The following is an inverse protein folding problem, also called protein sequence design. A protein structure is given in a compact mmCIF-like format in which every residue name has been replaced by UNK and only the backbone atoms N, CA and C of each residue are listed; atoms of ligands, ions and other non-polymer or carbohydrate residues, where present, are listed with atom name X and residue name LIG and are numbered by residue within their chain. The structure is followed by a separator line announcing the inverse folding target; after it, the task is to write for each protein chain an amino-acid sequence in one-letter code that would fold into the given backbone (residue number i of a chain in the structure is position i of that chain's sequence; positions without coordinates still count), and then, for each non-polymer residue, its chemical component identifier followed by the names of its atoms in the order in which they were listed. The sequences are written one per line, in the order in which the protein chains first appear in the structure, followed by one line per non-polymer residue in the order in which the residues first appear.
data_IF_587011937454
#
_entry.id   IF_587011937454
#
_cell.length_a   1.000
_cell.length_b   1.000
_cell.length_c   1.000
_cell.angle_alpha   90.00
_cell.angle_beta   90.00
_cell.angle_gamma   90.00
#
_symmetry.space_group_name_H-M   'P 1'
#
loop_
_entity.id
_entity.type
_entity.pdbx_description
1 polymer ?
#
# COMPACT_ATOMS: atom_id res chain seq x y z
N UNK A 1 28.25 9.35 -0.57
CA UNK A 1 27.40 10.52 -0.25
C UNK A 1 26.27 10.69 -1.34
N UNK A 2 26.85 11.43 -2.18
CA UNK A 2 26.24 11.93 -3.33
C UNK A 2 25.56 10.44 -4.23
N UNK A 3 26.17 9.85 -3.94
CA UNK A 3 25.77 8.43 -5.18
C UNK A 3 24.78 7.85 -4.13
N UNK A 4 24.37 7.74 -2.88
CA UNK A 4 22.82 7.05 -2.30
C UNK A 4 22.00 8.09 -2.99
N UNK A 5 22.53 9.34 -2.64
CA UNK A 5 21.56 10.40 -3.08
C UNK A 5 20.63 10.25 -4.87
N UNK A 6 21.80 9.79 -5.76
CA UNK A 6 21.38 9.41 -7.38
C UNK A 6 20.95 8.11 -6.89
N UNK A 7 20.79 6.91 -6.18
CA UNK A 7 20.52 5.88 -6.08
C UNK A 7 19.24 5.23 -6.03
N UNK A 8 19.08 6.17 -4.43
CA UNK A 8 17.27 6.40 -4.03
C UNK A 8 16.47 7.21 -5.16
N UNK A 9 17.33 7.87 -5.65
CA UNK A 9 16.51 8.31 -7.22
C UNK A 9 16.39 6.85 -8.14
N UNK A 10 17.44 6.29 -7.93
CA UNK A 10 17.39 4.83 -9.33
C UNK A 10 16.52 4.15 -8.64
N UNK A 11 15.95 3.84 -7.46
CA UNK A 11 14.99 3.32 -6.68
C UNK A 11 13.84 3.48 -7.08
N UNK A 12 13.69 4.80 -6.80
CA UNK A 12 11.99 5.40 -7.11
C UNK A 12 12.23 5.82 -8.75
N UNK A 13 13.05 5.69 -9.45
CA UNK A 13 13.23 5.59 -10.93
C UNK A 13 12.98 3.84 -11.45
N UNK A 14 13.31 2.75 -10.31
CA UNK A 14 13.42 1.64 -10.29
C UNK A 14 12.18 0.94 -11.37
N UNK A 15 11.07 1.61 -10.62
CA UNK A 15 9.76 1.11 -11.13
C UNK A 15 9.72 1.75 -12.21
N UNK A 16 10.08 3.14 -13.14
CA UNK A 16 10.12 3.40 -14.16
C UNK A 16 11.48 2.65 -15.42
N UNK A 17 12.46 2.56 -14.72
CA UNK A 17 13.65 1.89 -15.37
C UNK A 17 13.33 0.09 -15.48
N UNK A 18 12.03 -0.22 -14.98
CA UNK A 18 11.66 -1.91 -15.83
C UNK A 18 10.89 -1.52 -17.06
N UNK A 19 9.88 -0.22 -17.08
CA UNK A 19 9.58 0.36 -18.79
C UNK A 19 10.40 0.50 -19.12
N UNK A 20 11.35 1.43 -19.54
CA UNK A 20 12.11 1.97 -20.14
C UNK A 20 13.03 0.91 -20.75
N UNK A 21 13.73 0.03 -19.90
CA UNK A 21 14.56 -1.04 -20.11
C UNK A 21 13.53 -1.91 -21.64
N UNK A 22 12.55 -2.16 -21.39
CA UNK A 22 11.59 -2.98 -22.50
C UNK A 22 11.31 -2.00 -23.19
N UNK A 23 11.27 -0.68 -23.34
CA UNK A 23 11.80 -0.15 -24.84
C UNK A 23 12.87 0.33 -25.73
N UNK A 24 13.89 -0.25 -25.01
CA UNK A 24 15.00 -0.07 -25.54
C UNK A 24 15.32 -1.67 -26.45
N UNK A 25 14.81 -1.88 -27.25
CA UNK A 25 15.08 -3.38 -28.22
C UNK A 25 15.93 -2.93 -29.61
N UNK A 26 16.09 -1.80 -29.98
CA UNK A 26 16.56 -1.48 -30.85
C UNK A 26 18.06 -0.96 -30.75
N UNK A 27 18.55 -1.05 -29.34
CA UNK A 27 20.19 -1.08 -29.63
C UNK A 27 20.49 -2.82 -28.87
N UNK A 28 20.09 -3.72 -28.50
CA UNK A 28 20.11 -4.66 -28.43
C UNK A 28 20.62 -5.95 -30.18
N UNK A 29 19.41 -5.07 -30.55
CA UNK A 29 20.18 -5.64 -32.47
C UNK A 29 21.45 -5.74 -32.43
N UNK A 30 21.95 -4.90 -32.58
CA UNK A 30 22.89 -4.09 -32.99
C UNK A 30 24.05 -4.67 -32.27
N UNK A 31 24.07 -5.25 -31.10
CA UNK A 31 25.02 -6.38 -30.34
C UNK A 31 24.76 -7.28 -30.36
N UNK A 32 23.71 -8.18 -30.81
CA UNK A 32 22.76 -9.57 -31.21
C UNK A 32 23.73 -9.79 -32.63
N UNK A 33 23.48 -8.69 -33.42
CA UNK A 33 24.31 -9.00 -34.74
C UNK A 33 25.76 -9.16 -34.76
N UNK A 34 26.36 -9.02 -34.11
CA UNK A 34 27.92 -8.70 -33.59
C UNK A 34 28.07 -10.53 -32.86
N UNK A 35 27.02 -10.82 -31.55
CA UNK A 35 26.95 -12.01 -30.94
C UNK A 35 27.06 -13.11 -31.85
N UNK A 36 25.82 -13.30 -32.43
CA UNK A 36 25.82 -14.20 -33.21
C UNK A 36 26.61 -14.80 -34.57
N UNK A 37 27.66 -13.77 -34.91
CA UNK A 37 28.16 -13.86 -35.59
C UNK A 37 29.95 -14.79 -35.28
N UNK A 38 29.79 -14.57 -33.70
CA UNK A 38 30.65 -15.12 -33.15
C UNK A 38 30.34 -16.89 -32.69
N UNK A 39 28.94 -17.06 -32.15
CA UNK A 39 28.19 -18.17 -31.28
C UNK A 39 28.04 -19.49 -32.68
N UNK A 40 28.21 -18.69 -33.57
CA UNK A 40 27.64 -19.51 -35.16
C UNK A 40 29.41 -20.60 -35.20
N UNK A 41 30.58 -20.12 -34.53
CA UNK A 41 31.37 -21.27 -34.09
C UNK A 41 31.11 -22.24 -33.31
N UNK A 42 30.69 -22.30 -32.31
CA UNK A 42 30.53 -22.87 -31.07
C UNK A 42 28.81 -23.85 -31.45
N UNK A 43 29.66 -24.96 -31.96
CA UNK A 43 28.78 -25.86 -33.21
C UNK A 43 29.01 -27.26 -31.97
N UNK A 44 28.04 -28.21 -32.85
CA UNK A 44 28.02 -29.52 -32.54
C UNK A 44 28.31 -30.40 -31.59
N UNK A 45 27.07 -31.09 -30.31
CA UNK A 45 26.58 -31.68 -29.78
C UNK A 45 25.15 -31.95 -29.43
N UNK A 46 24.10 -32.25 -29.66
CA UNK A 46 23.46 -34.08 -29.32
C UNK A 46 22.85 -34.09 -28.36
N UNK A 47 22.08 -34.70 -28.04
CA UNK A 47 20.68 -35.82 -29.39
C UNK A 47 19.57 -35.64 -28.49
N UNK A 48 18.43 -35.80 -29.54
CA UNK A 48 17.14 -36.60 -29.24
C UNK A 48 16.36 -37.23 -28.53
N UNK A 49 15.31 -37.09 -27.73
CA UNK A 49 13.63 -37.99 -28.21
C UNK A 49 12.75 -36.79 -27.43
N UNK A 50 11.21 -37.18 -28.05
CA UNK A 50 10.69 -38.16 -27.98
C UNK A 50 9.38 -39.31 -27.25
N UNK A 51 8.45 -39.32 -27.43
CA UNK A 51 6.93 -38.93 -27.21
C UNK A 51 6.03 -39.63 -26.92
N UNK A 52 4.53 -39.40 -26.39
CA UNK A 52 3.76 -38.71 -26.93
C UNK A 52 2.21 -38.55 -26.33
N UNK A 53 0.72 -38.16 -26.46
CA UNK A 53 -0.02 -37.57 -25.59
C UNK A 53 -1.54 -38.65 -25.72
N UNK A 54 -2.74 -38.80 -24.62
CA UNK A 54 -3.73 -38.69 -25.28
C UNK A 54 -4.79 -38.34 -24.65
N UNK A 55 -6.29 -38.35 -24.59
CA UNK A 55 -7.61 -38.09 -25.26
C UNK A 55 -8.46 -37.40 -24.17
N UNK A 56 -9.72 -36.80 -24.67
CA UNK A 56 -10.75 -36.61 -23.73
C UNK A 56 -11.95 -37.19 -23.91
N UNK A 57 -12.99 -37.32 -22.99
CA UNK A 57 -14.63 -37.38 -22.88
C UNK A 57 -15.10 -36.91 -22.19
N UNK A 58 -16.59 -36.38 -21.83
CA UNK A 58 -17.22 -35.99 -20.39
C UNK A 58 -17.95 -36.78 -19.46
N UNK A 59 -18.43 -36.55 -18.51
CA UNK A 59 -19.74 -37.39 -17.86
C UNK A 59 -19.93 -35.75 -16.66
N UNK A 60 -21.28 -36.04 -16.65
CA UNK A 60 -22.28 -35.36 -15.93
C UNK A 60 -23.16 -36.26 -14.72
N UNK A 61 -23.25 -35.76 -13.73
CA UNK A 61 -23.43 -36.14 -12.23
C UNK A 61 -24.20 -35.09 -11.59
N UNK A 62 -25.88 -35.35 -11.44
CA UNK A 62 -26.82 -34.44 -11.13
C UNK A 62 -26.70 -34.22 -9.53
N UNK A 63 -27.29 -33.03 -8.94
CA UNK A 63 -27.33 -33.23 -7.38
C UNK A 63 -28.69 -34.11 -6.32
N UNK A 64 -28.53 -35.44 -5.84
CA UNK A 64 -29.32 -35.95 -5.14
C UNK A 64 -28.47 -35.10 -3.66
N UNK A 65 -29.60 -35.15 -3.12
CA UNK A 65 -29.16 -34.84 -1.31
C UNK A 65 -29.85 -35.20 -0.79
N UNK A 66 -30.17 -36.16 -0.05
CA UNK A 66 -30.33 -37.20 1.24
C UNK A 66 -29.97 -36.34 2.45
N UNK A 67 -30.45 -36.30 3.65
CA UNK A 67 -30.13 -35.85 4.63
C UNK A 67 -28.63 -36.97 5.51
N UNK A 68 -28.60 -35.91 6.25
CA UNK A 68 -27.26 -36.89 7.49
C UNK A 68 -27.73 -35.78 8.86
N UNK A 69 -27.62 -36.36 9.34
CA UNK A 69 -27.93 -35.62 11.29
C UNK A 69 -27.45 -34.38 11.60
N UNK A 70 -28.09 -33.27 12.23
CA UNK A 70 -27.19 -32.26 12.79
C UNK A 70 -27.46 -32.44 14.19
N UNK A 71 -26.37 -33.54 14.79
CA UNK A 71 -26.44 -33.06 16.55
C UNK A 71 -25.19 -33.23 16.62
N UNK A 72 -24.48 -31.99 16.23
CA UNK A 72 -23.45 -32.15 16.71
C UNK A 72 -22.56 -30.50 16.10
N UNK A 73 -22.60 -29.30 17.42
CA UNK A 73 -21.85 -28.02 17.13
C UNK A 73 -22.96 -26.45 16.91
N UNK A 74 -23.96 -26.82 17.37
CA UNK A 74 -24.98 -25.84 17.61
C UNK A 74 -24.47 -24.34 18.14
N UNK A 75 -22.91 -24.43 18.89
CA UNK A 75 -22.76 -23.68 19.69
C UNK A 75 -21.76 -22.34 19.29
N UNK A 76 -21.36 -22.59 18.07
CA UNK A 76 -20.71 -22.04 17.05
C UNK A 76 -21.35 -21.04 16.08
N UNK A 77 -22.88 -21.49 15.93
CA UNK A 77 -23.83 -20.48 14.71
C UNK A 77 -24.72 -19.31 15.33
N UNK A 78 -24.75 -19.63 16.84
CA UNK A 78 -25.72 -18.34 17.59
C UNK A 78 -24.50 -17.26 17.78
N UNK A 79 -23.19 -17.68 18.06
CA UNK A 79 -22.25 -16.46 18.53
C UNK A 79 -22.30 -15.69 16.93
N UNK A 80 -21.93 -16.17 15.91
CA UNK A 80 -21.58 -14.96 15.06
C UNK A 80 -23.26 -14.22 14.50
N UNK A 81 -24.42 -14.17 15.00
CA UNK A 81 -25.69 -14.17 14.81
C UNK A 81 -26.31 -12.73 15.76
N UNK A 82 -25.44 -12.72 16.69
CA UNK A 82 -25.60 -11.54 17.66
C UNK A 82 -24.56 -10.26 17.92
N UNK A 83 -23.60 -10.51 16.69
CA UNK A 83 -22.51 -9.15 16.76
C UNK A 83 -23.26 -7.88 16.51
N UNK A 84 -24.11 -7.94 15.47
CA UNK A 84 -24.69 -6.96 14.87
C UNK A 84 -25.38 -6.22 16.13
N UNK A 85 -26.25 -6.63 16.60
CA UNK A 85 -27.50 -6.46 17.91
C UNK A 85 -26.68 -6.12 19.02
N UNK A 86 -25.43 -6.90 19.01
CA UNK A 86 -24.84 -6.69 20.50
C UNK A 86 -23.88 -5.04 20.06
N UNK A 87 -23.50 -4.79 18.91
CA UNK A 87 -23.27 -3.65 18.66
C UNK A 87 -24.07 -2.26 18.46
N UNK A 88 -25.35 -2.69 18.40
CA UNK A 88 -26.70 -1.63 18.09
C UNK A 88 -27.14 -1.41 19.90
N UNK A 89 -27.45 -2.40 20.36
CA UNK A 89 -27.33 -2.47 22.01
C UNK A 89 -25.85 -2.02 22.93
N UNK A 90 -25.19 -1.72 22.30
CA UNK A 90 -23.97 -1.23 23.21
C UNK A 90 -24.26 -0.06 24.29
N UNK A 91 -24.22 -0.21 25.61
CA UNK A 91 -24.06 1.02 26.02
C UNK A 91 -23.11 2.06 25.74
N UNK A 92 -23.52 3.34 25.81
CA UNK A 92 -22.39 4.68 25.71
C UNK A 92 -21.64 4.62 24.19
N UNK A 93 -22.28 3.46 23.10
CA UNK A 93 -22.02 3.59 21.90
C UNK A 93 -20.84 5.36 21.24
N UNK A 94 -21.91 6.19 21.54
CA UNK A 94 -21.62 7.43 20.81
C UNK A 94 -20.24 8.24 21.88
N UNK A 95 -20.21 8.06 23.53
CA UNK A 95 -19.45 8.38 23.82
C UNK A 95 -18.27 8.34 24.36
N UNK A 96 -17.88 6.60 24.42
CA UNK A 96 -16.98 5.86 24.90
C UNK A 96 -15.82 6.38 23.38
N UNK A 97 -14.58 6.64 23.85
CA UNK A 97 -13.31 7.02 23.18
C UNK A 97 -12.83 5.78 22.43
N UNK A 98 -12.34 5.96 21.46
CA UNK A 98 -12.27 4.87 20.44
C UNK A 98 -10.48 5.06 20.71
N UNK A 99 -9.72 4.46 21.74
CA UNK A 99 -8.44 4.19 21.70
C UNK A 99 -7.75 2.89 21.12
N UNK A 100 -6.47 2.61 21.34
CA UNK A 100 -5.99 1.26 20.86
C UNK A 100 -6.40 0.00 21.96
N UNK A 101 -6.99 0.14 22.57
CA UNK A 101 -7.78 -0.88 23.42
C UNK A 101 -9.04 -1.57 22.59
N UNK A 102 -9.97 -0.55 22.19
CA UNK A 102 -11.25 -0.96 21.74
C UNK A 102 -10.75 -1.30 20.25
N UNK A 103 -12.35 -1.82 19.67
CA UNK A 103 -11.90 -1.65 17.95
C UNK A 103 -13.00 -0.69 17.21
N UNK A 104 -12.60 -0.80 16.64
CA UNK A 104 -13.27 0.41 14.98
C UNK A 104 -14.11 0.00 14.26
N UNK A 105 -15.94 0.18 14.30
CA UNK A 105 -16.62 -0.12 12.97
C UNK A 105 -16.68 1.30 12.64
N UNK A 106 -16.23 1.11 11.22
CA UNK A 106 -17.23 2.18 10.27
C UNK A 106 -18.28 1.41 9.56
N UNK A 107 -19.84 2.68 10.23
CA UNK A 107 -21.15 2.38 9.70
C UNK A 107 -21.60 2.38 8.23
N UNK A 108 -20.40 3.06 7.72
CA UNK A 108 -21.34 3.45 6.55
C UNK A 108 -21.84 5.28 6.69
N UNK A 109 -22.67 5.77 5.81
CA UNK A 109 -23.16 7.18 6.09
C UNK A 109 -24.41 7.49 6.22
N UNK A 110 -25.30 8.20 6.00
CA UNK A 110 -26.61 8.82 5.92
C UNK A 110 -27.63 7.43 4.92
N UNK A 111 -27.16 7.02 4.13
CA UNK A 111 -27.75 5.97 3.37
C UNK A 111 -27.10 4.47 3.34
N UNK A 112 -26.33 4.38 4.38
CA UNK A 112 -26.51 2.97 5.08
C UNK A 112 -27.09 2.41 5.90
N UNK A 113 -27.16 1.27 5.77
CA UNK A 113 -28.68 0.35 6.73
C UNK A 113 -28.11 0.31 7.80
N UNK A 114 -26.81 -0.03 8.29
CA UNK A 114 -26.52 0.06 9.59
C UNK A 114 -26.08 1.21 10.50
N UNK A 115 -26.22 2.33 9.40
CA UNK A 115 -25.96 3.66 10.26
C UNK A 115 -27.48 4.08 10.65
N UNK A 116 -28.56 4.13 9.69
CA UNK A 116 -30.07 4.22 10.07
C UNK A 116 -30.65 3.53 11.17
N UNK A 117 -30.19 1.93 11.34
CA UNK A 117 -30.24 0.65 12.53
C UNK A 117 -29.74 1.61 14.16
N UNK A 118 -28.63 2.68 13.59
CA UNK A 118 -27.71 2.74 14.77
C UNK A 118 -28.57 4.31 14.72
N UNK A 119 -28.95 5.13 14.12
CA UNK A 119 -29.61 6.01 14.35
C UNK A 119 -30.97 5.87 15.11
N UNK A 120 -31.85 4.72 14.69
CA UNK A 120 -33.11 4.52 15.06
C UNK A 120 -32.80 4.16 16.58
N UNK A 121 -31.72 3.41 16.63
CA UNK A 121 -31.91 3.01 18.32
C UNK A 121 -31.57 3.95 19.22
N UNK A 122 -30.55 4.74 19.06
CA UNK A 122 -30.14 5.80 19.52
C UNK A 122 -30.72 7.59 19.69
N UNK A 123 -31.35 7.65 18.47
CA UNK A 123 -32.23 8.85 18.46
C UNK A 123 -31.51 10.25 18.43
N UNK A 124 -32.32 11.42 18.49
CA UNK A 124 -31.94 12.43 18.23
C UNK A 124 -30.44 12.87 19.31
N UNK A 125 -30.03 12.36 19.81
CA UNK A 125 -28.77 11.98 20.56
C UNK A 125 -27.51 12.38 19.48
N UNK A 126 -27.83 11.41 18.43
CA UNK A 126 -27.10 11.12 17.48
C UNK A 126 -27.08 12.42 16.20
N UNK A 127 -27.36 12.93 16.15
CA UNK A 127 -28.03 14.38 14.99
C UNK A 127 -26.47 14.75 14.52
N UNK A 128 -25.97 14.73 15.09
CA UNK A 128 -24.22 14.76 14.54
C UNK A 128 -24.43 13.87 12.91
N UNK A 129 -24.95 14.02 11.71
CA UNK A 129 -24.74 13.64 11.18
C UNK A 129 -23.40 12.87 10.00
N UNK A 130 -22.74 13.85 10.67
CA UNK A 130 -21.01 13.17 10.21
C UNK A 130 -20.37 12.51 10.73
N UNK A 131 -20.65 11.54 11.85
CA UNK A 131 -19.95 10.95 13.04
C UNK A 131 -20.47 9.32 12.28
N UNK A 132 -19.04 8.39 11.74
CA UNK A 132 -19.30 7.10 11.02
C UNK A 132 -18.52 6.29 11.49
N UNK A 133 -17.78 6.76 12.78
CA UNK A 133 -16.84 5.83 13.33
C UNK A 133 -17.38 5.47 14.60
N UNK A 134 -17.51 4.33 15.04
CA UNK A 134 -17.91 3.81 16.70
C UNK A 134 -17.27 2.63 17.33
N UNK A 135 -17.18 3.02 18.36
CA UNK A 135 -16.10 1.80 19.41
C UNK A 135 -16.90 0.63 19.62
N UNK A 136 -16.10 -0.70 18.76
CA UNK A 136 -17.20 -1.55 19.52
C UNK A 136 -16.16 -2.76 20.43
N UNK A 137 -16.70 -3.47 21.14
CA UNK A 137 -15.81 -4.83 21.75
C UNK A 137 -14.57 -5.69 20.93
N UNK A 138 -13.99 -6.24 21.54
CA UNK A 138 -13.17 -6.98 20.76
C UNK A 138 -13.94 -8.56 21.04
N UNK A 139 -14.36 -8.30 19.78
CA UNK A 139 -14.73 -9.81 19.25
C UNK A 139 -13.49 -10.86 19.43
N UNK A 140 -13.60 -11.87 20.49
CA UNK A 140 -12.47 -12.74 20.55
C UNK A 140 -11.96 -13.69 19.99
N UNK A 141 -10.86 -13.82 19.33
CA UNK A 141 -10.31 -14.85 18.64
C UNK A 141 -10.94 -16.15 18.65
N UNK A 142 -11.21 -16.70 20.09
CA UNK A 142 -12.16 -17.80 19.69
C UNK A 142 -13.61 -18.33 18.95
N UNK A 143 -14.37 -16.95 18.73
CA UNK A 143 -15.68 -17.00 17.94
C UNK A 143 -15.33 -17.14 16.64
N UNK A 144 -14.05 -17.14 16.26
CA UNK A 144 -13.85 -17.33 14.70
C UNK A 144 -13.10 -18.26 14.30
N UNK A 145 -13.97 -19.26 14.96
CA UNK A 145 -13.43 -20.88 13.89
C UNK A 145 -12.18 -21.30 13.80
N UNK A 146 -12.02 -21.98 14.83
CA UNK A 146 -10.50 -22.32 14.46
C UNK A 146 -9.38 -22.09 13.90
N UNK A 147 -8.05 -22.17 14.29
CA UNK A 147 -6.55 -22.57 14.01
C UNK A 147 -6.27 -22.44 12.67
N UNK A 148 -5.63 -21.03 12.57
CA UNK A 148 -4.38 -20.63 11.35
C UNK A 148 -2.99 -20.30 11.93
N UNK A 149 -2.97 -20.72 13.47
CA UNK A 149 -1.98 -20.33 14.12
C UNK A 149 -0.58 -21.46 14.14
N UNK A 150 -1.43 -22.60 14.56
CA UNK A 150 -0.24 -23.72 14.60
C UNK A 150 0.25 -24.28 13.37
N UNK A 151 -0.34 -23.68 12.10
CA UNK A 151 0.02 -24.27 10.86
C UNK A 151 0.87 -23.31 10.39
N UNK A 152 1.35 -21.85 10.75
CA UNK A 152 1.98 -20.97 10.51
C UNK A 152 3.94 -21.82 10.91
N UNK A 153 4.75 -21.68 9.77
CA UNK A 153 6.01 -22.05 10.07
C UNK A 153 6.45 -21.25 10.81
N UNK A 154 7.44 -22.18 11.21
CA UNK A 154 8.25 -22.00 12.67
C UNK A 154 9.08 -20.80 12.80
N UNK A 155 9.70 -20.66 11.41
CA UNK A 155 10.74 -19.38 11.30
C UNK A 155 9.38 -18.00 11.15
N UNK A 156 8.47 -18.30 10.63
CA UNK A 156 7.43 -16.94 10.92
C UNK A 156 8.01 -15.92 12.29
N UNK A 157 8.25 -16.76 13.31
CA UNK A 157 8.59 -16.57 14.50
C UNK A 157 10.14 -16.13 14.99
N UNK A 158 10.71 -16.46 14.14
CA UNK A 158 12.38 -16.19 14.46
C UNK A 158 12.92 -14.85 13.96
N UNK A 159 12.62 -13.91 15.20
CA UNK A 159 13.26 -12.81 14.77
C UNK A 159 14.98 -13.06 14.19
N UNK A 160 15.41 -12.05 13.42
CA UNK A 160 16.95 -11.77 13.46
C UNK A 160 18.08 -11.45 14.73
N UNK A 161 18.77 -11.74 14.45
CA UNK A 161 19.96 -11.43 15.85
C UNK A 161 19.78 -10.08 16.17
N UNK A 162 19.97 -9.60 17.52
CA UNK A 162 19.12 -7.79 17.67
C UNK A 162 19.70 -7.36 16.91
N UNK A 163 21.46 -7.15 16.80
CA UNK A 163 22.06 -5.99 15.95
C UNK A 163 21.58 -5.98 14.43
N UNK A 164 20.99 -7.31 14.17
CA UNK A 164 20.37 -6.83 12.44
C UNK A 164 18.89 -6.20 12.11
N UNK A 165 17.87 -6.45 14.04
CA UNK A 165 17.49 -5.83 13.97
C UNK A 165 17.18 -4.61 14.51
N UNK A 166 18.36 -4.05 15.15
CA UNK A 166 18.92 -2.60 15.17
C UNK A 166 18.96 -1.55 14.24
N UNK A 167 19.64 -2.07 13.51
CA UNK A 167 20.48 -1.51 12.07
C UNK A 167 19.57 -1.14 11.39
N UNK A 168 18.35 -2.08 10.78
CA UNK A 168 17.25 -1.94 9.92
C UNK A 168 16.25 -1.49 10.47
N UNK A 169 16.40 -1.11 11.27
CA UNK A 169 15.29 -0.09 12.44
C UNK A 169 15.71 1.00 12.18
N UNK A 170 16.66 1.40 12.77
CA UNK A 170 17.24 2.49 12.40
C UNK A 170 17.54 2.93 10.68
N UNK A 171 17.45 2.37 9.54
CA UNK A 171 17.51 2.32 8.43
C UNK A 171 16.71 2.51 7.83
N UNK A 172 15.68 2.24 8.57
CA UNK A 172 13.59 2.26 8.17
C UNK A 172 13.52 4.07 9.03
N UNK A 173 13.51 3.83 10.01
CA UNK A 173 13.62 5.66 10.43
C UNK A 173 14.15 7.08 10.42
N UNK A 174 15.85 6.48 9.92
CA UNK A 174 16.36 7.89 9.55
C UNK A 174 16.10 7.74 7.73
N UNK A 175 15.68 7.04 6.77
CA UNK A 175 16.17 7.07 5.37
C UNK A 175 15.08 6.87 5.11
N UNK A 176 13.76 6.26 5.46
CA UNK A 176 12.26 6.66 4.68
C UNK A 176 11.32 6.63 5.89
N UNK A 177 11.21 6.41 6.93
CA UNK A 177 10.18 7.34 7.70
C UNK A 177 9.75 8.82 7.52
N UNK A 178 10.63 9.63 7.47
CA UNK A 178 10.66 10.83 7.11
C UNK A 178 10.10 11.60 5.85
N UNK A 179 10.04 10.91 5.17
CA UNK A 179 9.40 11.43 3.57
C UNK A 179 8.12 9.93 3.57
N UNK A 180 7.76 8.78 4.38
CA UNK A 180 7.06 7.85 3.99
C UNK A 180 6.57 7.74 5.72
N UNK A 181 6.29 8.47 6.50
CA UNK A 181 5.83 8.36 7.32
C UNK A 181 4.82 7.83 8.13
N UNK A 182 4.79 6.14 7.46
CA UNK A 182 3.69 5.44 8.15
C UNK A 182 3.55 4.92 9.55
N UNK A 183 4.52 4.99 10.33
CA UNK A 183 4.89 4.53 11.31
C UNK A 183 4.85 5.65 12.28
N UNK A 184 4.24 6.02 13.60
CA UNK A 184 4.98 6.38 14.85
C UNK A 184 6.04 5.92 15.47
N UNK A 185 7.23 6.89 15.26
CA UNK A 185 8.70 6.15 15.83
C UNK A 185 8.56 6.23 17.09
N UNK A 186 7.92 7.24 18.18
CA UNK A 186 8.19 7.76 19.24
C UNK A 186 7.22 5.77 19.75
N UNK A 187 5.94 5.72 19.56
CA UNK A 187 5.34 4.53 20.31
C UNK A 187 6.08 3.47 19.80
N UNK A 188 6.33 2.97 18.43
CA UNK A 188 7.13 1.94 17.91
C UNK A 188 8.45 1.53 18.78
N UNK A 189 9.57 2.92 18.48
CA UNK A 189 10.35 2.26 19.30
C UNK A 189 10.59 2.23 20.38
N UNK A 190 9.38 3.02 21.39
CA UNK A 190 9.37 3.06 22.80
C UNK A 190 9.07 1.64 23.18
N UNK A 191 8.10 0.79 22.15
CA UNK A 191 7.79 -0.62 22.87
C UNK A 191 8.95 -1.64 22.50
N UNK A 192 9.09 -1.73 21.32
CA UNK A 192 10.56 -1.84 21.34
C UNK A 192 12.21 -1.96 22.15
N UNK A 193 12.50 -0.90 22.45
CA UNK A 193 13.26 -0.52 23.29
C UNK A 193 12.73 -0.29 25.20
N UNK A 194 11.63 -0.65 25.53
CA UNK A 194 11.36 -1.08 26.49
C UNK A 194 11.23 -2.87 27.24
N UNK A 195 11.13 -3.33 26.02
CA UNK A 195 11.09 -4.83 25.65
C UNK A 195 9.91 -5.15 26.73
N UNK A 196 8.58 -4.94 27.06
CA UNK A 196 7.70 -4.86 27.51
C UNK A 196 7.04 -5.75 26.88
N UNK A 197 6.44 -6.95 27.54
CA UNK A 197 5.99 -8.61 27.04
C UNK A 197 4.63 -8.83 27.16
N UNK A 198 4.61 -7.50 27.58
CA UNK A 198 2.84 -7.00 27.78
C UNK A 198 2.33 -5.53 26.74
N UNK A 199 3.17 -5.36 26.05
CA UNK A 199 2.70 -4.33 24.89
C UNK A 199 4.62 -4.00 23.92
N UNK A 200 4.73 -5.15 23.29
CA UNK A 200 5.81 -5.01 22.37
C UNK A 200 5.41 -4.63 20.89
N UNK A 201 6.15 -4.19 20.03
CA UNK A 201 5.95 -3.68 18.78
C UNK A 201 4.89 -5.50 17.74
N UNK A 202 3.75 -5.00 17.42
CA UNK A 202 3.62 -5.76 16.53
C UNK A 202 4.34 -6.68 15.58
N UNK A 203 4.46 -7.51 15.79
CA UNK A 203 5.34 -8.58 14.85
C UNK A 203 5.32 -8.40 13.55
N UNK A 204 4.17 -8.20 12.95
CA UNK A 204 3.54 -7.73 11.93
C UNK A 204 4.19 -7.06 11.06
N UNK A 205 4.22 -5.59 11.64
CA UNK A 205 4.50 -4.82 11.58
C UNK A 205 6.17 -4.25 11.56
N UNK A 206 6.72 -5.02 12.47
CA UNK A 206 8.34 -5.39 12.69
C UNK A 206 8.72 -5.83 11.68
N UNK A 207 8.33 -6.46 11.15
CA UNK A 207 8.55 -7.64 9.67
C UNK A 207 8.52 -6.26 8.40
N UNK A 208 7.47 -5.78 8.09
CA UNK A 208 6.90 -4.68 7.46
C UNK A 208 8.12 -3.68 7.33
N UNK A 209 8.54 -3.16 8.77
CA UNK A 209 9.49 -2.23 8.75
C UNK A 209 10.77 -2.82 8.42
N UNK A 210 11.44 -3.90 8.83
CA UNK A 210 12.17 -4.46 8.29
C UNK A 210 12.46 -5.05 6.92
N UNK A 211 11.75 -5.08 6.55
CA UNK A 211 11.49 -5.38 4.67
C UNK A 211 12.06 -3.88 4.30
N UNK A 212 11.43 -2.55 4.96
CA UNK A 212 12.13 -1.65 4.07
C UNK A 212 13.01 -0.95 4.95
N UNK A 213 13.41 -1.23 6.36
CA UNK A 213 14.91 -1.25 6.16
C UNK A 213 16.04 -1.59 5.60
N UNK A 214 15.60 -2.87 5.37
CA UNK A 214 16.58 -3.93 4.38
C UNK A 214 16.55 -3.52 2.74
N UNK A 215 15.70 -2.72 2.39
CA UNK A 215 15.68 -2.13 0.75
C UNK A 215 16.62 -1.08 1.33
N UNK A 216 16.86 0.24 1.95
CA UNK A 216 17.39 1.14 2.30
C UNK A 216 18.62 0.45 3.15
N UNK A 217 19.23 -0.11 3.77
CA UNK A 217 20.24 -0.33 4.46
C UNK A 217 20.98 -1.39 3.16
N UNK A 218 20.71 -2.05 2.73
CA UNK A 218 21.70 -2.94 1.62
C UNK A 218 21.68 -2.19 0.25
N UNK A 219 21.43 -0.94 0.39
CA UNK A 219 21.40 -0.18 -1.31
C UNK A 219 22.25 -0.83 -1.97
N UNK A 220 23.52 -1.25 -2.30
CA UNK A 220 24.33 -1.58 -2.80
C UNK A 220 24.43 -2.98 -2.99
N UNK A 221 24.17 -4.22 -1.84
CA UNK A 221 24.53 -5.15 -1.90
C UNK A 221 22.72 -5.72 -2.67
N UNK A 222 22.87 -6.24 -4.08
CA UNK A 222 21.17 -6.50 -4.14
C UNK A 222 21.13 -7.65 -3.96
N UNK A 223 21.94 -8.60 -3.78
CA UNK A 223 21.71 -10.09 -3.54
C UNK A 223 20.61 -10.19 -2.34
N UNK A 224 22.00 -9.85 -0.89
CA UNK A 224 20.94 -10.22 0.73
C UNK A 224 20.09 -8.66 0.38
N UNK A 225 19.91 -8.11 -0.28
CA UNK A 225 18.76 -6.94 -0.17
C UNK A 225 16.91 -7.69 -0.89
N UNK A 226 17.23 -8.59 -1.80
CA UNK A 226 16.52 -9.16 -2.33
C UNK A 226 15.85 -10.47 -1.33
N UNK A 227 17.09 -11.23 -0.92
CA UNK A 227 17.09 -11.99 0.15
C UNK A 227 16.47 -11.28 1.38
N UNK A 228 16.54 -10.77 1.92
CA UNK A 228 16.10 -10.29 3.59
C UNK A 228 14.83 -9.21 3.05
N UNK A 229 14.81 -8.72 2.26
CA UNK A 229 13.60 -7.97 1.56
C UNK A 229 12.58 -9.55 1.32
N UNK A 230 12.53 -10.34 0.44
CA UNK A 230 11.88 -11.34 0.63
C UNK A 230 11.36 -12.53 1.71
N UNK A 231 12.39 -12.01 2.38
CA UNK A 231 12.63 -13.04 3.78
C UNK A 231 10.96 -12.34 4.98
N UNK A 232 11.41 -11.06 4.99
CA UNK A 232 10.68 -10.22 6.16
C UNK A 232 9.37 -10.17 5.62
N UNK A 233 9.18 -9.74 4.10
CA UNK A 233 7.86 -10.00 3.38
C UNK A 233 6.91 -11.15 3.81
N UNK A 234 7.45 -12.46 3.32
CA UNK A 234 6.75 -13.80 3.10
C UNK A 234 6.42 -13.68 5.03
N UNK A 235 7.42 -13.71 5.81
CA UNK A 235 6.48 -13.75 7.60
C UNK A 235 5.97 -12.87 7.88
N UNK A 236 5.68 -11.40 7.38
CA UNK A 236 4.71 -10.57 7.52
C UNK A 236 3.57 -11.28 6.74
N UNK A 237 3.57 -11.30 5.66
CA UNK A 237 2.49 -11.91 4.53
C UNK A 237 1.73 -13.57 5.69
N UNK A 238 2.40 -14.21 5.80
CA UNK A 238 2.04 -15.30 6.72
C UNK A 238 1.38 -14.92 7.58
N UNK A 239 1.79 -13.76 8.75
CA UNK A 239 1.01 -13.42 10.13
C UNK A 239 -0.11 -12.99 9.81
N UNK A 240 -0.43 -11.95 8.31
CA UNK A 240 -1.77 -11.31 7.56
C UNK A 240 -2.51 -11.72 7.33
N UNK A 241 -1.97 -13.27 6.47
CA UNK A 241 -3.05 -14.48 5.85
C UNK A 241 -3.27 -14.74 7.12
N UNK A 242 -2.43 -15.52 8.56
CA UNK A 242 -3.42 -16.40 9.54
C UNK A 242 -4.29 -15.36 10.37
N UNK A 243 -4.63 -13.96 9.79
CA UNK A 243 -4.81 -13.40 10.73
C UNK A 243 -4.50 -12.65 12.25
N UNK A 244 -3.34 -12.98 12.47
CA UNK A 244 -2.59 -13.25 13.57
C UNK A 244 -2.69 -11.77 13.89
N UNK A 245 -2.35 -10.86 13.22
CA UNK A 245 -3.06 -9.09 14.16
C UNK A 245 -4.17 -8.92 13.94
N UNK A 246 -4.88 -8.35 14.85
CA UNK A 246 -5.84 -8.05 15.63
C UNK A 246 -6.39 -6.55 15.47
N UNK A 247 -5.15 -5.70 16.05
CA UNK A 247 -5.72 -4.14 15.11
C UNK A 247 -5.32 -4.33 13.54
N UNK A 248 -6.24 -3.01 13.03
CA UNK A 248 -6.50 -2.75 11.92
C UNK A 248 -6.09 -1.57 11.53
N UNK A 249 -5.61 -0.80 12.19
CA UNK A 249 -4.40 0.17 11.71
C UNK A 249 -3.07 -0.45 11.57
N UNK A 250 -2.83 -1.47 11.78
CA UNK A 250 -1.31 -2.06 11.90
C UNK A 250 -1.48 -2.74 10.52
N UNK A 251 -2.38 -3.67 10.40
CA UNK A 251 -2.78 -4.42 9.10
C UNK A 251 -2.81 -3.46 7.93
N UNK A 252 -3.14 -2.06 7.99
CA UNK A 252 -2.81 -1.19 6.88
C UNK A 252 -1.71 -0.74 6.82
N UNK A 253 -1.07 -0.09 8.07
CA UNK A 253 0.37 0.42 7.69
C UNK A 253 1.44 -0.89 7.17
N UNK A 254 1.10 -1.86 7.93
CA UNK A 254 1.72 -3.24 7.61
C UNK A 254 1.66 -3.49 5.81
N UNK A 255 0.69 -3.36 5.48
CA UNK A 255 -0.03 -4.12 3.92
C UNK A 255 0.46 -2.93 2.88
N UNK A 256 0.57 -1.35 3.30
CA UNK A 256 1.27 -0.45 2.77
C UNK A 256 2.61 -0.35 2.53
N UNK A 257 3.23 -1.03 3.48
CA UNK A 257 4.79 -1.11 4.01
C UNK A 257 5.19 -2.26 3.05
N UNK A 258 4.35 -3.61 2.65
CA UNK A 258 4.87 -4.57 2.12
C UNK A 258 4.70 -4.15 0.53
N UNK A 259 4.28 -2.83 0.00
CA UNK A 259 4.17 -2.26 -1.43
C UNK A 259 5.49 -2.49 -2.18
N UNK A 260 7.07 -2.20 -0.85
CA UNK A 260 8.29 -2.36 -1.19
C UNK A 260 8.87 -3.53 -1.38
N UNK A 261 8.38 -4.85 -1.61
CA UNK A 261 8.89 -5.65 -1.82
C UNK A 261 8.97 -5.73 -3.58
N UNK A 262 8.13 -5.58 -4.00
CA UNK A 262 8.48 -5.23 -5.86
C UNK A 262 8.92 -6.51 -6.38
N UNK A 263 9.27 -7.25 -6.58
CA UNK A 263 9.75 -8.20 -7.59
C UNK A 263 8.71 -8.72 -8.62
N UNK A 264 8.86 -8.41 -9.48
CA UNK A 264 8.18 -8.14 -11.05
C UNK A 264 7.39 -7.38 -11.32
N UNK A 265 6.55 -7.64 -12.65
CA UNK A 265 5.27 -7.53 -13.25
C UNK A 265 4.61 -8.62 -13.34
N UNK A 266 4.70 -9.87 -13.27
CA UNK A 266 4.26 -10.99 -13.71
C UNK A 266 2.88 -11.52 -12.97
N UNK A 267 2.89 -11.57 -11.59
CA UNK A 267 2.46 -11.85 -10.67
C UNK A 267 1.72 -10.49 -10.21
N UNK A 268 0.08 -10.91 -10.97
CA UNK A 268 -1.23 -9.59 -10.68
C UNK A 268 -1.37 -9.62 -8.87
N UNK A 269 -0.82 -11.04 -7.95
CA UNK A 269 -1.35 -11.14 -6.61
C UNK A 269 -0.28 -10.97 -5.43
N UNK A 270 1.13 -10.24 -6.10
CA UNK A 270 2.12 -10.22 -5.35
C UNK A 270 3.32 -8.86 -5.25
N UNK A 271 2.64 -8.06 -6.76
CA UNK A 271 2.99 -6.64 -6.54
C UNK A 271 2.90 -5.89 -6.01
N UNK A 272 3.20 -4.47 -5.83
CA UNK A 272 2.78 -3.53 -5.39
C UNK A 272 1.20 -2.85 -5.50
N UNK A 273 0.53 -3.13 -6.78
CA UNK A 273 -0.92 -2.34 -6.89
C UNK A 273 -1.42 -3.44 -6.13
N UNK A 274 -1.52 -4.50 -5.86
CA UNK A 274 -2.48 -5.63 -4.89
C UNK A 274 -2.18 -5.14 -3.48
N UNK A 275 -0.77 -5.20 -2.95
CA UNK A 275 -0.70 -5.09 -1.58
C UNK A 275 -1.43 -3.88 -1.16
N UNK A 276 -1.15 -2.55 -2.18
CA UNK A 276 -1.89 -1.53 -1.83
C UNK A 276 -3.53 -1.38 -1.97
N UNK A 277 -4.04 -2.31 -2.89
CA UNK A 277 -5.30 -2.54 -3.00
C UNK A 277 -6.09 -3.70 -1.71
N UNK A 278 -5.05 -3.99 -1.12
CA UNK A 278 -5.45 -4.32 0.54
C UNK A 278 -5.33 -3.79 1.74
N UNK A 279 -4.32 -2.74 1.27
CA UNK A 279 -4.27 -1.48 2.55
C UNK A 279 -4.95 -0.81 2.29
N UNK A 280 -5.87 -0.18 0.91
CA UNK A 280 -7.01 0.92 0.93
C UNK A 280 -8.13 -0.38 0.93
N UNK A 281 -8.44 -1.20 1.01
CA UNK A 281 -9.55 -2.27 1.56
C UNK A 281 -9.61 -1.82 2.94
N UNK A 282 -8.77 -2.43 3.63
CA UNK A 282 -8.82 -2.34 4.82
C UNK A 282 -8.97 -0.91 5.78
N UNK A 283 -8.36 -0.14 4.60
CA UNK A 283 -8.41 1.28 5.60
C UNK A 283 -9.98 2.40 5.00
N UNK A 284 -10.29 1.83 4.01
CA UNK A 284 -12.03 1.78 3.12
C UNK A 284 -12.61 1.44 4.63
N UNK A 285 -12.57 0.01 5.11
CA UNK A 285 -13.63 -0.69 5.83
C UNK A 285 -13.31 -0.45 7.61
N UNK A 286 -12.21 0.35 7.55
CA UNK A 286 -12.01 1.16 8.65
C UNK A 286 -12.73 2.82 9.09
N UNK A 287 -12.96 3.31 7.56
CA UNK A 287 -13.38 4.52 7.56
C UNK A 287 -12.39 5.53 7.35
N UNK A 288 -11.25 5.53 6.84
CA UNK A 288 -9.85 6.34 7.68
C UNK A 288 -10.32 7.19 5.76
N UNK A 289 -11.12 6.87 5.08
CA UNK A 289 -11.53 7.70 3.90
C UNK A 289 -12.52 8.67 4.03
N UNK A 290 -12.81 8.80 5.87
CA UNK A 290 -14.17 9.56 6.20
C UNK A 290 -13.68 10.59 7.28
N UNK A 291 -13.53 11.98 7.03
CA UNK A 291 -13.24 12.84 8.24
C UNK A 291 -13.39 12.30 9.59
N UNK A 292 -12.24 12.45 10.32
CA UNK A 292 -12.05 11.53 11.85
C UNK A 292 -12.55 12.68 12.40
N UNK A 293 -12.58 14.06 12.02
CA UNK A 293 -12.37 15.29 13.41
C UNK A 293 -13.31 15.25 14.40
N UNK A 294 -14.98 14.88 13.68
CA UNK A 294 -15.98 14.57 14.65
C UNK A 294 -15.75 13.43 15.22
N UNK A 295 -15.22 12.48 15.29
CA UNK A 295 -15.55 11.66 15.60
C UNK A 295 -14.78 11.19 17.46
N UNK A 296 -15.04 10.55 18.23
CA UNK A 296 -14.27 9.66 19.30
C UNK A 296 -12.91 9.23 19.64
N UNK A 297 -12.11 9.01 18.42
CA UNK A 297 -11.08 8.64 18.02
C UNK A 297 -10.31 9.67 18.95
N UNK A 298 -8.94 8.95 19.45
CA UNK A 298 -7.93 10.21 20.18
C UNK A 298 -7.31 11.03 19.03
N UNK A 299 -6.70 12.23 19.67
CA UNK A 299 -6.46 13.25 18.80
C UNK A 299 -5.12 12.64 17.36
N UNK A 300 -4.48 11.92 18.52
CA UNK A 300 -2.72 11.07 17.88
C UNK A 300 -3.38 10.09 16.47
N UNK A 301 -4.43 9.13 16.67
CA UNK A 301 -5.08 8.49 15.65
C UNK A 301 -5.57 9.13 14.28
N UNK A 302 -6.58 10.12 15.06
CA UNK A 302 -7.05 11.10 13.61
C UNK A 302 -5.63 11.70 13.09
N UNK A 303 -4.14 12.18 13.75
CA UNK A 303 -3.19 12.91 12.28
C UNK A 303 -3.03 11.64 11.59
N UNK A 304 -2.58 10.27 12.70
CA UNK A 304 -2.09 9.25 12.00
C UNK A 304 -2.93 8.70 10.82
N UNK A 305 -4.60 8.47 10.65
CA UNK A 305 -5.32 8.87 10.32
C UNK A 305 -5.27 9.26 8.58
N UNK A 306 -5.49 10.37 8.93
CA UNK A 306 -5.37 11.48 8.00
C UNK A 306 -4.06 11.35 7.08
N UNK A 307 -3.36 11.25 7.48
CA UNK A 307 -1.23 11.09 7.18
C UNK A 307 -1.40 9.87 6.51
N UNK A 308 -1.89 8.66 6.97
CA UNK A 308 -1.85 7.64 5.83
C UNK A 308 -2.88 7.34 5.07
N UNK A 309 -4.08 8.20 5.15
CA UNK A 309 -4.86 7.75 3.99
C UNK A 309 -4.44 8.70 2.96
N UNK A 310 -3.46 10.09 3.09
CA UNK A 310 -2.59 10.50 1.99
C UNK A 310 -1.54 10.01 1.70
N UNK A 311 -1.01 9.24 2.27
CA UNK A 311 -0.46 8.41 1.80
C UNK A 311 -0.34 7.33 1.14
N UNK A 312 -1.85 6.64 0.97
CA UNK A 312 -2.40 5.40 0.60
C UNK A 312 -2.80 6.30 -0.88
N UNK A 313 -3.50 7.22 -0.85
CA UNK A 313 -3.75 7.80 -2.17
C UNK A 313 -2.76 8.09 -2.72
N UNK A 314 -1.62 8.97 -2.84
CA UNK A 314 -0.29 8.79 -3.25
C UNK A 314 0.02 7.72 -4.35
N UNK A 315 0.61 6.65 -3.13
CA UNK A 315 0.44 5.46 -3.60
C UNK A 315 0.05 4.74 -4.74
N UNK A 316 -1.25 5.10 -4.72
CA UNK A 316 -2.65 4.82 -5.26
C UNK A 316 -2.58 5.26 -6.77
N UNK A 317 -2.22 6.83 -6.94
CA UNK A 317 -1.67 7.31 -7.96
C UNK A 317 -0.24 7.09 -8.60
N UNK A 318 0.38 7.05 -8.13
CA UNK A 318 1.64 6.48 -9.08
C UNK A 318 2.04 5.28 -9.52
N UNK A 319 1.66 3.86 -8.51
CA UNK A 319 1.48 2.85 -8.75
C UNK A 319 0.40 2.30 -9.89
N UNK A 320 -0.32 2.84 -10.06
CA UNK A 320 -1.52 2.84 -11.25
C UNK A 320 -1.45 3.53 -12.33
N UNK A 321 -0.52 4.35 -12.43
CA UNK A 321 0.09 5.35 -13.35
C UNK A 321 0.98 4.47 -13.70
N UNK A 322 1.96 4.14 -12.91
CA UNK A 322 3.17 3.19 -13.35
C UNK A 322 2.55 1.86 -14.03
N UNK A 323 1.71 1.19 -13.45
CA UNK A 323 1.13 -0.37 -13.73
C UNK A 323 0.09 -0.54 -14.77
N UNK A 324 -0.53 0.94 -15.19
CA UNK A 324 -1.48 1.38 -16.45
C UNK A 324 -2.70 0.61 -15.94
N UNK A 325 -2.67 0.93 -14.62
CA UNK A 325 -4.03 -0.05 -13.79
C UNK A 325 -5.06 1.37 -13.39
N UNK A 326 -6.51 1.10 -13.10
CA UNK A 326 -7.67 1.57 -12.27
C UNK A 326 -6.59 2.44 -10.69
N UNK A 327 -6.98 3.33 -10.70
CA UNK A 327 -7.17 3.59 -9.12
C UNK A 327 -8.07 2.97 -8.17
N UNK A 328 -7.85 2.73 -6.90
CA UNK A 328 -8.35 2.22 -6.05
C UNK A 328 -9.07 3.32 -5.20
N UNK A 329 -8.24 4.32 -5.17
CA UNK A 329 -8.98 5.61 -4.19
C UNK A 329 -9.76 6.72 -5.64
N UNK A 330 -11.03 7.09 -5.26
CA UNK A 330 -11.77 8.08 -5.29
C UNK A 330 -11.81 9.08 -4.53
N UNK A 331 -11.33 10.28 -4.64
CA UNK A 331 -11.35 11.27 -3.64
C UNK A 331 -13.07 11.72 -3.80
N UNK A 332 -13.58 11.83 -4.84
CA UNK A 332 -14.86 11.49 -4.96
C UNK A 332 -16.00 11.08 -3.94
N UNK A 333 -15.40 9.54 -2.96
CA UNK A 333 -16.02 8.96 -2.12
C UNK A 333 -15.42 9.59 -0.50
N UNK A 334 -14.18 9.98 -0.51
CA UNK A 334 -13.94 10.60 0.29
C UNK A 334 -13.75 12.18 0.88
N UNK A 335 -14.46 12.23 2.52
CA UNK A 335 -14.27 14.00 2.78
C UNK A 335 -13.03 13.85 4.05
N UNK A 336 -12.03 13.24 4.08
CA UNK A 336 -10.61 13.53 4.51
C UNK A 336 -9.79 14.84 4.15
N UNK A 337 -9.94 15.78 5.59
CA UNK A 337 -9.45 17.04 5.21
C UNK A 337 -7.61 16.90 4.48
N UNK A 338 -7.13 18.08 3.60
CA UNK A 338 -5.99 17.78 3.44
C UNK A 338 -4.47 18.31 4.53
N UNK A 339 -3.78 17.13 4.67
CA UNK A 339 -2.67 17.19 5.61
C UNK A 339 -1.62 18.44 6.16
N UNK A 340 -1.99 18.82 7.29
CA UNK A 340 -1.27 19.82 7.87
C UNK A 340 0.17 19.19 8.13
N UNK A 341 0.92 20.19 8.59
CA UNK A 341 2.09 20.07 9.43
C UNK A 341 2.09 19.69 10.46
N UNK A 342 0.99 19.70 11.74
CA UNK A 342 0.73 19.41 12.88
C UNK A 342 0.10 17.85 12.77
N UNK A 343 -0.16 17.37 11.51
CA UNK A 343 -0.35 15.77 11.02
C UNK A 343 0.63 14.99 11.44
N UNK A 344 2.19 15.48 11.81
CA UNK A 344 2.98 14.94 11.12
C UNK A 344 4.19 14.89 12.56
N UNK A 345 3.64 16.09 13.73
CA UNK A 345 4.23 15.93 14.85
C UNK A 345 4.57 14.95 15.82
N UNK A 346 4.08 13.54 15.57
CA UNK A 346 4.68 12.29 16.51
C UNK A 346 5.49 11.15 15.36
N UNK A 347 6.15 11.56 14.40
CA UNK A 347 7.17 11.41 12.88
C UNK A 347 8.73 11.33 13.25
N UNK A 348 8.78 11.41 14.17
CA UNK A 348 10.27 11.96 14.47
C UNK A 348 10.86 13.68 14.21
N UNK A 349 12.07 14.12 14.27
CA UNK A 349 12.46 15.30 13.95
C UNK A 349 12.40 15.69 12.41
N UNK A 350 12.95 14.63 11.59
CA UNK A 350 13.48 14.53 10.52
C UNK A 350 12.14 14.73 9.29
N UNK A 351 11.15 14.73 9.86
CA UNK A 351 10.00 14.74 9.17
C UNK A 351 9.86 15.73 8.21
N UNK A 352 9.64 15.41 6.88
CA UNK A 352 9.16 15.96 5.65
C UNK A 352 7.56 16.92 5.42
N UNK A 353 7.08 17.21 6.38
CA UNK A 353 5.53 17.68 5.82
C UNK A 353 5.32 18.04 4.72
N UNK A 354 6.12 19.58 4.59
CA UNK A 354 5.89 20.36 3.23
C UNK A 354 6.36 19.40 2.04
N UNK A 355 7.23 19.01 1.71
CA UNK A 355 7.03 17.95 0.55
C UNK A 355 6.43 16.90 0.57
N UNK A 356 5.51 16.46 1.29
CA UNK A 356 4.57 15.18 1.75
C UNK A 356 2.88 15.76 1.22
N UNK A 357 2.94 17.42 1.86
CA UNK A 357 1.83 18.14 1.19
C UNK A 357 1.61 17.86 -0.21
N UNK A 358 2.52 18.39 -0.85
CA UNK A 358 3.00 19.34 -2.00
C UNK A 358 2.97 18.06 -3.29
N UNK A 359 3.39 16.23 -2.54
CA UNK A 359 3.28 15.34 -3.71
C UNK A 359 1.72 15.26 -3.20
N UNK A 360 1.14 15.56 -2.22
CA UNK A 360 -0.41 14.84 -2.71
C UNK A 360 -1.14 16.24 -3.29
N UNK A 361 -0.51 17.24 -3.26
CA UNK A 361 -1.12 18.13 -4.25
C UNK A 361 -0.94 17.94 -5.71
N UNK A 362 0.27 17.49 -5.82
CA UNK A 362 0.66 16.51 -7.66
C UNK A 362 -0.38 15.37 -7.43
N UNK A 363 -0.29 14.59 -6.64
CA UNK A 363 -1.01 13.67 -6.86
C UNK A 363 -2.18 13.96 -6.85
N UNK A 364 -2.63 14.68 -6.92
CA UNK A 364 -4.52 15.14 -6.99
C UNK A 364 -4.72 15.71 -8.67
N UNK A 365 -3.56 16.00 -8.91
CA UNK A 365 -3.20 16.61 -10.71
C UNK A 365 -3.46 15.60 -11.28
N UNK A 366 -2.49 14.19 -11.26
CA UNK A 366 -2.49 13.39 -11.97
C UNK A 366 -3.40 12.32 -11.53
N UNK A 367 -4.02 12.49 -10.46
CA UNK A 367 -5.52 10.98 -10.69
C UNK A 367 -6.62 11.54 -11.45
N UNK A 368 -6.62 13.25 -11.37
CA UNK A 368 -7.72 13.99 -12.69
C UNK A 368 -7.27 13.51 -13.95
N UNK A 369 -5.96 14.06 -14.10
CA UNK A 369 -5.66 13.94 -15.98
C UNK A 369 -5.94 12.13 -15.74
N UNK A 370 -5.21 11.28 -15.26
CA UNK A 370 -5.61 9.96 -15.49
C UNK A 370 -7.62 9.51 -15.66
N UNK A 371 -8.13 9.86 -14.55
CA UNK A 371 -9.38 9.74 -14.78
C UNK A 371 -9.93 10.54 -16.12
N UNK A 372 -9.67 11.81 -16.09
CA UNK A 372 -10.11 12.13 -17.65
C UNK A 372 -9.79 11.99 -18.63
N UNK A 373 -8.65 11.32 -18.47
CA UNK A 373 -7.84 10.90 -19.87
C UNK A 373 -9.00 9.01 -20.45
N UNK A 374 -8.85 8.79 -19.25
CA UNK A 374 -9.97 7.13 -19.57
C UNK A 374 -10.63 7.42 -19.99
N UNK A 375 -11.33 8.37 -19.43
CA UNK A 375 -13.01 8.92 -19.34
C UNK A 375 -13.29 9.39 -21.04
N UNK A 376 -12.12 9.85 -22.09
CA UNK A 376 -11.83 10.36 -23.15
C UNK A 376 -12.29 9.20 -24.30
N UNK A 377 -13.09 9.79 -25.18
CA UNK A 377 -13.08 9.09 -26.16
C UNK A 377 -12.71 9.28 -27.53
N UNK A 378 -12.46 10.55 -27.37
CA UNK A 378 -11.96 11.24 -28.64
C UNK A 378 -9.93 12.05 -28.72
N UNK A 379 -9.67 11.29 -29.56
CA UNK A 379 -8.56 12.52 -29.51
C UNK A 379 -8.03 13.54 -29.29
N UNK A 380 -9.12 14.74 -29.16
CA UNK A 380 -9.25 15.95 -29.17
C UNK A 380 -10.15 16.35 -27.87
N UNK A 381 -10.70 15.30 -27.31
CA UNK A 381 -10.84 15.37 -25.98
C UNK A 381 -9.65 15.36 -24.97
N UNK A 382 -9.16 14.19 -25.76
CA UNK A 382 -7.34 13.59 -24.73
C UNK A 382 -6.21 15.19 -25.20
N UNK A 383 -6.47 15.43 -25.83
CA UNK A 383 -5.59 16.91 -26.00
C UNK A 383 -5.69 17.99 -25.45
N UNK A 384 -7.53 18.21 -25.29
CA UNK A 384 -8.08 19.23 -24.22
C UNK A 384 -7.89 18.80 -22.62
N UNK A 385 -8.06 17.47 -22.16
CA UNK A 385 -7.58 16.88 -20.63
C UNK A 385 -5.53 17.05 -20.64
N UNK A 386 -5.16 17.01 -21.91
CA UNK A 386 -3.51 17.40 -21.75
C UNK A 386 -3.01 18.76 -21.40
N UNK A 387 -3.67 19.55 -22.16
CA UNK A 387 -3.31 20.99 -22.14
C UNK A 387 -3.99 21.23 -20.60
N UNK A 388 -5.46 21.17 -20.10
CA UNK A 388 -5.68 21.41 -18.67
C UNK A 388 -4.85 20.58 -17.79
N UNK A 389 -4.34 19.50 -17.73
CA UNK A 389 -3.27 19.31 -16.76
C UNK A 389 -1.88 19.73 -17.08
N UNK A 390 -1.60 20.33 -17.82
CA UNK A 390 -0.63 20.97 -18.23
C UNK A 390 -0.50 22.36 -17.23
N UNK A 391 -1.77 23.09 -17.76
CA UNK A 391 -2.18 24.09 -17.00
C UNK A 391 -2.11 23.97 -15.58
N UNK A 392 -2.75 23.35 -15.17
CA UNK A 392 -2.56 22.54 -13.88
C UNK A 392 -1.23 22.36 -13.04
N UNK A 393 -0.06 21.32 -13.79
CA UNK A 393 1.06 21.19 -13.28
C UNK A 393 1.91 22.14 -13.53
N UNK A 394 1.87 23.13 -14.37
CA UNK A 394 2.77 24.47 -14.46
C UNK A 394 2.57 25.47 -13.32
N UNK A 395 0.81 25.83 -13.00
CA UNK A 395 0.38 26.44 -12.08
C UNK A 395 0.95 26.27 -10.55
N UNK A 396 0.72 24.40 -10.17
CA UNK A 396 1.64 23.74 -8.96
C UNK A 396 3.17 24.50 -8.92
N UNK A 397 3.65 24.04 -9.62
CA UNK A 397 4.96 24.69 -9.81
C UNK A 397 5.53 25.83 -9.82
N UNK A 398 4.76 26.61 -10.41
CA UNK A 398 5.11 28.03 -10.15
C UNK A 398 4.94 28.39 -8.49
N UNK A 399 4.00 27.90 -7.97
CA UNK A 399 3.50 27.64 -6.22
C UNK A 399 4.16 27.13 -5.93
N UNK A 400 5.22 26.50 -5.76
CA UNK A 400 6.16 25.37 -5.15
C UNK A 400 6.95 26.30 -4.14
N UNK A 401 6.72 26.41 -2.78
CA UNK A 401 8.00 26.71 -1.80
C UNK A 401 9.68 26.56 -2.16
N UNK A 402 9.99 27.81 -1.66
CA UNK A 402 11.16 28.02 -2.47
C UNK A 402 12.50 27.21 -1.79
N UNK A 403 12.08 26.10 -0.34
CA UNK A 403 12.55 25.38 0.21
C UNK A 403 12.76 24.18 -0.16
N UNK A 404 11.28 24.12 -1.38
CA UNK A 404 11.08 22.60 -1.77
C UNK A 404 11.53 22.62 -3.66
N UNK A 405 12.71 23.87 -4.14
CA UNK A 405 12.87 23.87 -4.79
C UNK A 405 14.69 23.55 -5.15
N UNK A 406 14.46 22.78 -6.32
CA UNK A 406 16.30 22.62 -6.58
C UNK A 406 16.98 23.07 -6.31
N UNK A 407 17.51 24.06 -5.29
CA UNK A 407 18.71 25.07 -4.96
C UNK A 407 19.33 23.99 -4.92
N UNK A 408 20.35 24.39 -6.19
CA UNK A 408 21.90 23.74 -6.23
C UNK A 408 21.76 22.03 -6.33
N UNK A 409 22.95 21.79 -7.15
CA UNK A 409 23.79 20.67 -7.13
C UNK A 409 24.17 19.68 -5.83
N UNK A 410 24.10 20.41 -4.41
CA UNK A 410 24.58 20.21 -3.03
C UNK A 410 23.69 20.28 -2.03
N UNK A 411 22.39 20.76 -1.83
CA UNK A 411 21.92 21.68 -1.16
C UNK A 411 19.95 20.59 -1.09
N UNK A 412 19.50 20.27 -1.98
CA UNK A 412 18.28 19.19 -2.15
C UNK A 412 18.21 18.46 -1.43
N UNK A 413 17.05 18.14 -0.69
CA UNK A 413 16.88 16.80 0.14
C UNK A 413 16.69 15.60 -0.28
N UNK A 414 16.53 14.63 -0.27
CA UNK A 414 16.13 13.34 -0.91
C UNK A 414 14.37 13.56 -1.27
N UNK A 415 14.21 14.15 -0.35
CA UNK A 415 12.56 13.98 -0.72
C UNK A 415 12.16 15.41 -1.32
N UNK A 416 12.55 16.23 -1.58
CA UNK A 416 12.76 17.56 -2.36
C UNK A 416 12.65 16.97 -3.61
N UNK A 417 13.89 16.09 -4.22
CA UNK A 417 14.65 15.45 -5.36
C UNK A 417 13.49 14.21 -5.89
N UNK A 418 13.11 13.76 -4.93
CA UNK A 418 11.62 12.55 -5.28
C UNK A 418 10.45 13.37 -5.64
N UNK A 419 10.20 14.92 -4.79
CA UNK A 419 8.57 15.45 -5.46
C UNK A 419 8.98 15.89 -6.63
N UNK A 420 10.06 16.63 -7.01
CA UNK A 420 10.60 17.12 -8.70
C UNK A 420 10.51 15.55 -9.39
N UNK A 421 11.30 14.53 -9.01
CA UNK A 421 11.12 13.41 -9.63
C UNK A 421 9.70 12.90 -10.29
N UNK A 422 8.72 12.69 -9.93
CA UNK A 422 7.34 12.79 -9.20
C UNK A 422 6.86 13.63 -10.62
N UNK A 423 7.00 15.02 -10.08
CA UNK A 423 6.26 15.95 -11.50
C UNK A 423 6.96 15.67 -12.50
N UNK A 424 8.50 14.92 -12.95
CA UNK A 424 8.74 14.86 -14.10
C UNK A 424 8.44 13.38 -14.75
N UNK A 425 8.15 12.92 -14.23
CA UNK A 425 7.21 11.71 -14.61
C UNK A 425 6.30 11.58 -14.85
N UNK A 426 5.36 12.41 -14.00
CA UNK A 426 3.49 12.56 -14.68
C UNK A 426 4.17 13.55 -16.27
N UNK A 427 4.71 13.99 -16.44
CA UNK A 427 4.97 14.70 -17.76
C UNK A 427 5.47 13.94 -18.75
N UNK A 428 6.42 13.42 -18.28
CA UNK A 428 6.65 11.69 -19.34
C UNK A 428 6.01 11.21 -19.61
N UNK A 429 5.23 10.54 -18.69
CA UNK A 429 4.27 9.35 -18.61
C UNK A 429 2.59 9.98 -19.30
N UNK A 430 2.31 11.36 -18.89
CA UNK A 430 1.25 11.92 -20.33
C UNK A 430 1.42 12.11 -21.54
N UNK A 431 2.93 12.83 -21.63
CA UNK A 431 3.02 13.21 -23.26
C UNK A 431 4.00 11.88 -23.93
N UNK A 432 4.48 11.28 -23.38
CA UNK A 432 4.95 10.30 -24.43
C UNK A 432 4.07 9.83 -25.77
N UNK A 433 4.91 10.05 -26.78
CA UNK A 433 4.38 9.38 -27.74
C UNK A 433 3.65 7.57 -27.93
N UNK A 434 2.94 7.50 -28.39
CA UNK A 434 2.91 5.60 -28.80
C UNK A 434 3.99 5.36 -29.06
N UNK A 435 4.45 3.72 -28.77
CA UNK A 435 5.42 2.95 -29.56
C UNK A 435 5.17 3.12 -30.92
N UNK A 436 5.98 3.09 -32.31
CA UNK A 436 5.83 3.03 -33.08
C UNK A 436 6.01 1.61 -33.40
N UNK A 437 4.66 0.87 -34.31
CA UNK A 437 4.82 -0.50 -34.58
C UNK A 437 6.17 -0.30 -35.66
N UNK A 438 7.27 -1.81 -35.14
CA UNK A 438 8.75 -1.74 -35.92
C UNK A 438 7.85 -2.16 -37.39
N UNK A 439 8.46 -1.74 -38.74
CA UNK A 439 8.21 -1.35 -39.88
C UNK A 439 8.33 -3.21 -39.96
N UNK A 440 7.49 -3.69 -41.15
CA UNK A 440 7.56 -5.59 -41.69
C UNK A 440 8.99 -5.43 -42.43
N UNK A 441 9.83 -4.69 -42.58
CA UNK A 441 10.48 -4.93 -43.94
C UNK A 441 11.83 -4.66 -42.99
N UNK A 442 12.54 -5.76 -41.93
CA UNK A 442 13.75 -6.00 -41.69
C UNK A 442 13.19 -7.75 -41.02
#
# INVERSE_FOLDING_TARGET
MLESHVQIVKQALGMTVVLIRNANGYLEQLQLAAFRTLQLKLKDTHLLHQRRPVQSTPGSIGFGVTGIDIHAREDGEYLYKRHLVEFIDQPELVKRPIDNKARMTYIGTDVSNVNYLVQQQFGAAVHTSEVCHYPTNRISRRAAGHDPVDRLPLDTFQLPPKAVVDELLEAYFRHVNPGFPVVDERIFMGQYRARDSSNPPSLLLLYAVLLVGAHALYEDDSEKRHLAKSTYFHRAKNLLDARFESNRDTIVQAALLLTWLTDGLEDATANAWYWLGIAVRVATGLGMHRDAESSTLVQHNKRMWRRVWWLLFQSDVWVSLQYGRPQSIHLEDSNVQKMKVSDFADCGPDAQPESLIQMSELAIIVSKAMRERNRASSDEARRIVLRKTDERLASWALRLPQSLNLHGALGAGVWNTNLHLHYNMALILLHRAPPKAPSRDE
#
